data_IF_902205918640
#
_entry.id   IF_902205918640
#
_cell.length_a   1.000
_cell.length_b   1.000
_cell.length_c   1.000
_cell.angle_alpha   90.00
_cell.angle_beta   90.00
_cell.angle_gamma   90.00
#
_symmetry.space_group_name_H-M   'P 1'
#
loop_
_entity.id
_entity.type
_entity.pdbx_description
1 polymer ?
#
# COMPACT_ATOMS: atom_id res chain seq x y z
N UNK A 1 34.96 -78.92 41.36
CA UNK A 1 35.47 -79.56 42.47
C UNK A 1 35.28 -81.08 42.54
N UNK A 2 35.39 -82.13 41.50
CA UNK A 2 34.45 -83.00 41.47
C UNK A 2 35.57 -84.00 41.44
N UNK A 3 35.77 -84.50 42.09
CA UNK A 3 37.22 -85.70 42.46
C UNK A 3 37.39 -86.60 41.55
N UNK A 4 38.65 -86.00 40.40
CA UNK A 4 39.32 -87.02 39.65
C UNK A 4 39.96 -88.25 40.39
N UNK A 5 39.46 -89.48 40.74
CA UNK A 5 40.12 -90.50 41.02
C UNK A 5 40.74 -91.07 39.76
N UNK A 6 42.24 -90.73 40.11
CA UNK A 6 43.60 -91.46 38.88
C UNK A 6 42.72 -93.03 39.29
N UNK A 7 42.78 -93.95 38.55
CA UNK A 7 42.77 -95.87 38.09
C UNK A 7 44.46 -95.84 38.84
N UNK A 8 44.56 -96.71 40.25
CA UNK A 8 45.48 -97.24 40.50
C UNK A 8 46.11 -98.42 39.39
N UNK A 9 47.55 -97.82 39.14
CA UNK A 9 48.02 -98.70 37.92
C UNK A 9 49.32 -99.69 38.76
N UNK A 10 48.18 -100.86 39.28
CA UNK A 10 48.65 -101.82 39.78
C UNK A 10 48.02 -102.78 40.05
N UNK A 11 47.29 -103.44 39.10
CA UNK A 11 46.48 -104.71 39.67
C UNK A 11 47.07 -105.84 39.19
N UNK A 12 47.51 -106.63 39.99
CA UNK A 12 47.85 -108.17 39.71
C UNK A 12 47.44 -108.93 38.61
N UNK A 13 47.67 -109.40 37.83
CA UNK A 13 47.03 -110.14 36.30
C UNK A 13 46.82 -111.85 37.53
N UNK A 14 45.63 -111.70 37.86
CA UNK A 14 44.84 -113.09 38.61
C UNK A 14 44.74 -114.30 37.35
N UNK A 15 44.88 -115.46 37.44
CA UNK A 15 44.64 -115.69 36.91
C UNK A 15 43.13 -116.04 35.48
N UNK A 16 42.18 -115.44 36.82
CA UNK A 16 40.80 -115.56 36.45
C UNK A 16 40.14 -114.38 35.83
N UNK A 17 41.27 -112.99 35.87
CA UNK A 17 41.20 -112.05 34.36
C UNK A 17 41.54 -112.39 33.27
N UNK A 18 42.68 -113.21 32.90
CA UNK A 18 43.02 -114.02 31.71
C UNK A 18 41.93 -114.84 31.41
N UNK A 19 41.07 -115.73 32.11
CA UNK A 19 39.92 -116.71 31.95
C UNK A 19 38.88 -115.97 31.17
N UNK A 20 38.72 -114.75 32.15
CA UNK A 20 37.73 -113.49 32.04
C UNK A 20 37.80 -112.83 30.29
N UNK A 21 38.99 -112.60 30.36
CA UNK A 21 39.63 -112.09 29.15
C UNK A 21 39.15 -112.93 27.91
N UNK A 22 39.84 -114.17 28.05
CA UNK A 22 39.45 -115.06 26.76
C UNK A 22 37.85 -115.40 26.63
N UNK A 23 37.08 -115.69 27.66
CA UNK A 23 35.42 -115.22 27.61
C UNK A 23 35.13 -114.02 26.48
N UNK A 24 35.72 -112.87 26.48
CA UNK A 24 35.45 -111.73 25.81
C UNK A 24 35.71 -111.86 24.82
N UNK A 25 36.69 -111.97 24.77
CA UNK A 25 37.54 -112.45 23.17
C UNK A 25 36.83 -113.56 21.93
N UNK A 26 36.20 -114.35 22.72
CA UNK A 26 35.19 -115.53 22.35
C UNK A 26 34.02 -114.63 21.92
N UNK A 27 33.36 -114.45 22.44
CA UNK A 27 32.33 -113.01 22.51
C UNK A 27 32.39 -111.77 21.43
N UNK A 28 33.50 -111.78 21.61
CA UNK A 28 33.70 -110.27 20.56
C UNK A 28 33.63 -111.58 18.97
N UNK A 29 34.24 -112.26 19.13
CA UNK A 29 35.00 -113.50 17.75
C UNK A 29 33.78 -114.00 17.18
N UNK A 30 32.85 -114.11 17.85
CA UNK A 30 31.20 -114.33 18.14
C UNK A 30 30.11 -113.14 16.89
N UNK A 31 30.78 -112.41 17.85
CA UNK A 31 29.68 -111.16 17.47
C UNK A 31 30.61 -110.52 16.34
N UNK A 32 31.62 -110.86 15.63
CA UNK A 32 32.61 -110.55 14.07
C UNK A 32 31.62 -111.31 13.48
N UNK A 33 31.83 -112.75 13.88
CA UNK A 33 31.19 -113.89 12.63
C UNK A 33 29.65 -113.54 11.97
N UNK A 34 29.32 -113.09 13.74
CA UNK A 34 27.34 -112.43 13.47
C UNK A 34 27.21 -110.93 12.19
N UNK A 35 28.49 -110.40 12.55
CA UNK A 35 28.61 -109.22 11.60
C UNK A 35 29.04 -109.42 10.15
N UNK A 36 29.70 -110.12 10.06
CA UNK A 36 29.75 -111.23 8.55
C UNK A 36 28.78 -112.09 8.08
N UNK A 37 28.41 -112.50 8.76
CA UNK A 37 26.85 -113.29 8.58
C UNK A 37 26.02 -112.18 7.93
N UNK A 38 25.70 -111.15 8.92
CA UNK A 38 24.94 -109.98 8.31
C UNK A 38 25.75 -109.49 7.32
N UNK A 39 26.51 -109.25 7.08
CA UNK A 39 27.02 -108.80 5.25
C UNK A 39 26.64 -109.75 4.49
N UNK A 40 26.61 -110.88 4.78
CA UNK A 40 26.21 -112.04 3.73
C UNK A 40 24.75 -111.93 3.19
N UNK A 41 23.67 -111.28 3.95
CA UNK A 41 22.53 -111.45 4.08
C UNK A 41 21.41 -110.49 3.63
N UNK A 42 22.76 -109.49 3.66
CA UNK A 42 22.10 -107.37 3.96
C UNK A 42 22.77 -107.53 2.17
N UNK A 43 21.62 -107.08 0.99
CA UNK A 43 22.35 -106.94 -0.02
C UNK A 43 23.33 -105.47 -0.17
N UNK A 44 24.70 -105.89 -0.36
CA UNK A 44 25.47 -104.27 -0.14
C UNK A 44 25.12 -103.88 -1.98
N UNK A 45 23.87 -102.74 -1.38
CA UNK A 45 23.44 -102.06 -2.62
C UNK A 45 24.33 -101.00 -2.75
N UNK A 46 24.88 -101.11 -4.32
CA UNK A 46 26.03 -99.98 -4.29
C UNK A 46 25.08 -98.60 -4.45
N UNK A 47 26.07 -97.35 -4.60
CA UNK A 47 25.40 -95.82 -5.06
C UNK A 47 24.61 -96.03 -6.34
N UNK A 48 24.76 -96.91 -7.28
CA UNK A 48 24.71 -96.56 -9.17
C UNK A 48 22.88 -96.99 -8.61
N UNK A 49 22.77 -98.75 -7.86
CA UNK A 49 21.36 -99.39 -7.17
C UNK A 49 20.35 -98.60 -6.64
N UNK A 50 21.08 -98.19 -5.96
CA UNK A 50 20.17 -97.39 -5.22
C UNK A 50 19.67 -96.60 -5.40
N UNK A 51 20.29 -95.50 -6.31
CA UNK A 51 19.93 -94.07 -7.14
C UNK A 51 18.88 -94.91 -7.87
N UNK A 52 18.59 -96.30 -8.85
CA UNK A 52 17.90 -96.97 -9.91
C UNK A 52 16.68 -96.84 -8.97
N UNK A 53 16.76 -97.68 -7.86
CA UNK A 53 15.51 -97.83 -6.68
C UNK A 53 15.03 -97.22 -6.40
N UNK A 54 15.28 -96.14 -6.03
CA UNK A 54 14.87 -95.07 -5.59
C UNK A 54 14.15 -93.41 -6.90
N UNK A 55 14.73 -93.63 -7.87
CA UNK A 55 13.99 -93.67 -9.32
C UNK A 55 13.41 -93.79 -9.76
N UNK A 56 12.81 -95.27 -9.65
CA UNK A 56 11.69 -96.15 -10.09
C UNK A 56 10.99 -95.85 -9.00
N UNK A 57 10.86 -95.47 -7.82
CA UNK A 57 9.47 -95.62 -6.86
C UNK A 57 9.63 -94.32 -6.44
N UNK A 58 10.07 -92.81 -7.08
CA UNK A 58 9.75 -91.85 -7.26
C UNK A 58 9.39 -91.44 -8.48
N UNK A 59 9.28 -92.32 -8.99
CA UNK A 59 8.80 -92.35 -10.76
C UNK A 59 7.49 -92.98 -10.46
N UNK A 60 7.27 -94.29 -10.35
CA UNK A 60 5.98 -94.28 -9.62
C UNK A 60 4.66 -93.65 -8.62
N UNK A 61 5.74 -93.01 -7.53
CA UNK A 61 4.69 -92.02 -6.72
C UNK A 61 4.57 -90.71 -7.39
N UNK A 62 5.24 -90.63 -8.34
CA UNK A 62 5.16 -88.97 -9.28
C UNK A 62 3.11 -89.41 -10.43
N UNK A 63 3.75 -90.67 -10.88
CA UNK A 63 2.77 -91.41 -11.86
C UNK A 63 1.55 -91.64 -11.17
N UNK A 64 1.39 -91.67 -9.54
CA UNK A 64 -0.16 -91.69 -9.05
C UNK A 64 -0.32 -90.47 -8.36
N UNK A 65 0.68 -89.27 -7.90
CA UNK A 65 0.07 -88.43 -7.35
C UNK A 65 -0.17 -87.26 -9.09
N UNK A 66 0.21 -87.57 -10.28
CA UNK A 66 -0.35 -87.03 -10.97
C UNK A 66 -1.98 -87.85 -11.71
N UNK A 67 -2.50 -88.97 -11.27
CA UNK A 67 -3.36 -89.58 -11.64
C UNK A 67 -4.44 -89.21 -10.48
N UNK A 68 -3.95 -88.98 -9.19
CA UNK A 68 -4.72 -88.17 -8.28
C UNK A 68 -5.37 -87.23 -8.62
N UNK A 69 -4.05 -86.16 -8.97
CA UNK A 69 -4.24 -84.99 -9.46
C UNK A 69 -5.31 -84.77 -10.41
N UNK A 70 -5.22 -85.36 -11.75
CA UNK A 70 -5.77 -85.44 -12.90
C UNK A 70 -7.64 -86.02 -12.28
N UNK A 71 -7.83 -87.35 -11.19
CA UNK A 71 -8.74 -87.60 -10.53
C UNK A 71 -9.38 -86.20 -9.80
N UNK A 72 -8.96 -85.36 -8.90
CA UNK A 72 -9.34 -84.50 -8.41
C UNK A 72 -9.60 -83.06 -9.19
N UNK A 73 -8.66 -82.74 -10.13
CA UNK A 73 -9.34 -81.50 -11.16
C UNK A 73 -10.61 -82.16 -12.28
N UNK A 74 -10.91 -83.24 -12.19
CA UNK A 74 -11.85 -83.99 -13.01
C UNK A 74 -13.10 -83.70 -11.98
N UNK A 75 -13.11 -84.16 -10.59
CA UNK A 75 -14.19 -83.86 -9.24
C UNK A 75 -14.21 -82.54 -9.22
N UNK A 76 -13.36 -81.70 -9.49
CA UNK A 76 -13.97 -80.21 -8.74
C UNK A 76 -14.88 -79.78 -10.58
N UNK A 77 -13.73 -80.12 -11.14
CA UNK A 77 -14.70 -79.54 -12.81
C UNK A 77 -16.29 -79.61 -12.48
N UNK A 78 -16.43 -80.64 -12.06
CA UNK A 78 -18.09 -81.56 -11.79
C UNK A 78 -18.34 -80.99 -10.77
N UNK A 79 -17.90 -80.06 -9.86
CA UNK A 79 -18.58 -79.72 -8.42
C UNK A 79 -18.62 -78.23 -8.94
N UNK A 80 -17.76 -77.78 -10.18
CA UNK A 80 -17.93 -76.66 -10.47
C UNK A 80 -19.20 -76.11 -11.52
N UNK A 81 -18.97 -77.21 -12.07
CA UNK A 81 -20.82 -77.24 -13.10
C UNK A 81 -21.68 -77.53 -12.30
N UNK A 82 -21.20 -77.70 -10.99
CA UNK A 82 -22.49 -78.11 -10.14
C UNK A 82 -23.10 -77.62 -9.00
N UNK A 83 -22.13 -76.10 -9.28
CA UNK A 83 -22.43 -74.81 -8.10
C UNK A 83 -22.46 -73.59 -8.79
N UNK A 84 -23.15 -73.42 -10.12
CA UNK A 84 -23.74 -72.03 -10.61
C UNK A 84 -24.79 -71.88 -9.35
N UNK A 85 -25.16 -71.75 -8.75
CA UNK A 85 -26.20 -71.14 -7.70
C UNK A 85 -25.39 -71.11 -6.42
N UNK A 86 -25.36 -69.73 -5.91
CA UNK A 86 -25.11 -69.35 -5.12
C UNK A 86 -23.55 -69.16 -4.39
N UNK A 87 -23.25 -67.84 -4.12
CA UNK A 87 -22.61 -67.27 -2.98
C UNK A 87 -20.76 -67.90 -2.57
N UNK A 88 -20.43 -66.75 -2.23
CA UNK A 88 -19.28 -66.77 -1.58
C UNK A 88 -17.91 -67.41 -1.80
N UNK A 89 -16.69 -66.21 -2.76
CA UNK A 89 -15.68 -66.70 -3.16
C UNK A 89 -14.76 -65.97 -1.99
N UNK A 90 -13.92 -66.81 -1.21
CA UNK A 90 -12.77 -66.12 0.05
C UNK A 90 -11.78 -67.67 0.50
N UNK A 91 -12.30 -69.00 0.34
CA UNK A 91 -11.62 -70.28 1.20
C UNK A 91 -11.29 -70.92 0.00
N UNK A 92 -10.45 -70.01 -1.52
CA UNK A 92 -10.21 -71.42 -2.58
C UNK A 92 -8.54 -71.20 -1.87
N UNK A 93 -7.70 -70.39 -1.56
CA UNK A 93 -6.56 -70.68 -0.95
C UNK A 93 -5.85 -71.67 0.75
N UNK A 94 -6.72 -71.39 1.46
CA UNK A 94 -6.41 -71.91 2.46
C UNK A 94 -6.32 -73.52 2.51
N UNK A 95 -7.69 -74.28 1.76
CA UNK A 95 -7.39 -75.87 1.26
C UNK A 95 -6.35 -76.39 0.75
N UNK A 96 -6.10 -75.53 -0.32
CA UNK A 96 -5.39 -76.06 -1.24
C UNK A 96 -2.88 -75.78 -0.72
N UNK A 97 -3.34 -74.70 0.38
CA UNK A 97 -2.04 -75.41 1.46
C UNK A 97 -1.97 -76.18 2.24
N UNK A 98 -3.16 -76.71 2.92
CA UNK A 98 -3.50 -77.57 3.57
C UNK A 98 -3.65 -78.76 3.12
N UNK A 99 -3.61 -78.80 1.45
CA UNK A 99 -3.63 -80.41 0.98
C UNK A 99 -1.88 -80.21 0.23
N UNK A 100 -1.12 -79.46 0.12
CA UNK A 100 0.29 -79.67 -0.10
C UNK A 100 1.02 -79.84 0.74
N UNK A 101 0.64 -79.23 2.18
CA UNK A 101 1.51 -79.41 3.32
C UNK A 101 1.11 -80.81 4.04
N UNK A 102 0.24 -81.59 3.82
CA UNK A 102 -0.32 -82.95 3.95
C UNK A 102 0.42 -83.98 2.92
N UNK A 103 0.04 -83.92 2.00
CA UNK A 103 0.89 -84.82 0.47
C UNK A 103 2.15 -84.42 0.88
N UNK A 104 2.94 -83.63 0.97
CA UNK A 104 4.71 -83.50 1.83
C UNK A 104 4.72 -84.23 3.19
N UNK A 105 3.87 -84.56 3.86
CA UNK A 105 4.16 -84.88 5.19
C UNK A 105 3.73 -86.52 4.94
N UNK A 106 2.93 -87.20 4.01
CA UNK A 106 2.62 -88.03 3.66
C UNK A 106 3.94 -89.03 3.07
N UNK A 107 4.31 -87.91 1.79
CA UNK A 107 5.86 -88.65 1.16
C UNK A 107 6.36 -89.10 1.42
N UNK A 108 7.18 -87.95 2.80
CA UNK A 108 8.17 -88.16 4.02
C UNK A 108 8.49 -89.35 4.96
N UNK A 109 7.02 -89.57 5.00
CA UNK A 109 6.51 -90.80 6.31
C UNK A 109 6.79 -91.94 5.92
N UNK A 110 6.44 -92.11 4.52
CA UNK A 110 6.24 -93.73 3.88
C UNK A 110 7.65 -94.21 3.70
N UNK A 111 8.50 -92.93 2.92
CA UNK A 111 9.87 -93.62 2.55
C UNK A 111 11.09 -93.45 3.04
N UNK A 112 10.99 -92.77 4.87
CA UNK A 112 12.08 -92.50 5.73
C UNK A 112 11.80 -93.76 6.37
N UNK A 113 10.28 -94.29 7.06
CA UNK A 113 10.07 -95.55 7.33
C UNK A 113 10.37 -96.64 7.22
N UNK A 114 10.41 -96.65 5.70
CA UNK A 114 10.79 -98.21 5.21
C UNK A 114 12.19 -98.94 5.37
N UNK A 115 12.08 -100.03 6.27
CA UNK A 115 13.23 -100.43 6.38
C UNK A 115 14.36 -101.30 5.59
N UNK A 116 13.91 -101.23 4.07
CA UNK A 116 14.15 -101.37 2.61
C UNK A 116 14.25 -100.01 1.60
N UNK A 117 14.70 -99.06 2.57
CA UNK A 117 14.87 -97.81 1.78
C UNK A 117 16.29 -98.01 1.48
N UNK A 118 17.14 -97.35 0.42
CA UNK A 118 18.37 -97.86 0.09
C UNK A 118 19.39 -96.52 0.89
N UNK A 119 18.65 -95.46 1.76
CA UNK A 119 19.64 -94.55 2.35
C UNK A 119 19.71 -95.27 3.89
N UNK A 120 18.87 -96.09 4.00
CA UNK A 120 18.34 -96.87 5.82
C UNK A 120 19.40 -98.10 5.47
N UNK A 121 19.05 -98.76 4.32
CA UNK A 121 20.09 -99.70 4.29
C UNK A 121 22.02 -99.50 4.05
N UNK A 122 21.98 -98.16 3.49
CA UNK A 122 23.48 -97.65 3.59
C UNK A 122 23.79 -96.96 4.85
N UNK A 123 22.63 -97.24 5.62
CA UNK A 123 23.08 -96.35 7.64
C UNK A 123 23.45 -97.79 8.26
N UNK A 124 22.80 -98.79 7.76
CA UNK A 124 22.78 -99.93 8.33
C UNK A 124 23.83 -100.67 8.13
N UNK A 125 24.84 -100.33 6.61
CA UNK A 125 25.96 -101.16 6.36
C UNK A 125 27.45 -100.23 6.67
N UNK A 126 27.15 -98.70 6.57
CA UNK A 126 28.42 -97.69 7.74
C UNK A 126 28.36 -98.36 8.83
N UNK A 127 27.10 -98.31 9.29
CA UNK A 127 27.06 -98.84 11.18
C UNK A 127 27.73 -99.96 11.17
N UNK A 128 27.34 -101.44 10.73
CA UNK A 128 28.19 -102.52 10.78
C UNK A 128 29.86 -102.83 10.15
N UNK A 129 30.13 -102.10 9.54
CA UNK A 129 31.92 -101.57 9.24
C UNK A 129 32.37 -101.11 10.23
N UNK A 130 31.58 -99.70 10.75
CA UNK A 130 31.79 -99.02 11.95
C UNK A 130 32.02 -100.34 13.00
N UNK A 131 31.10 -101.05 13.70
CA UNK A 131 31.19 -101.70 14.59
C UNK A 131 32.13 -102.85 14.20
N UNK A 132 32.41 -103.33 13.23
CA UNK A 132 33.32 -104.86 12.91
C UNK A 132 34.79 -103.91 12.50
N UNK A 133 35.32 -103.00 12.31
CA UNK A 133 36.25 -101.92 12.33
C UNK A 133 36.85 -102.03 14.01
N UNK A 134 35.68 -101.27 14.93
CA UNK A 134 35.90 -100.73 16.34
C UNK A 134 35.83 -102.32 16.71
N UNK A 135 35.09 -103.12 16.43
CA UNK A 135 35.23 -104.69 17.78
C UNK A 135 36.45 -105.32 17.44
N UNK A 136 37.05 -105.33 15.62
CA UNK A 136 38.49 -105.67 15.81
C UNK A 136 39.25 -105.07 16.43
N UNK A 137 39.76 -104.18 15.99
CA UNK A 137 40.27 -103.15 17.47
C UNK A 137 40.47 -103.59 18.50
N UNK A 138 39.34 -103.28 19.00
CA UNK A 138 38.96 -103.68 20.60
C UNK A 138 39.45 -105.43 20.88
N UNK A 139 39.08 -106.40 20.01
CA UNK A 139 40.13 -107.85 19.99
C UNK A 139 41.44 -108.20 19.66
N UNK A 140 41.99 -106.92 19.04
CA UNK A 140 43.48 -107.11 19.19
C UNK A 140 44.12 -106.39 20.13
N UNK A 141 43.19 -105.37 20.55
CA UNK A 141 44.17 -104.17 22.20
C UNK A 141 43.78 -105.30 22.87
N UNK A 142 42.63 -106.40 22.94
CA UNK A 142 42.63 -106.82 24.40
C UNK A 142 43.84 -108.51 24.02
N UNK A 143 44.29 -108.43 22.99
CA UNK A 143 44.89 -109.69 22.67
C UNK A 143 46.70 -108.82 23.28
N UNK A 144 46.77 -108.41 22.92
CA UNK A 144 48.13 -107.53 23.03
C UNK A 144 48.43 -106.73 24.15
N UNK A 145 47.19 -106.55 25.42
CA UNK A 145 47.47 -105.18 26.27
C UNK A 145 46.20 -105.80 27.38
N UNK A 146 44.94 -106.96 27.34
CA UNK A 146 43.88 -106.69 28.07
C UNK A 146 43.43 -105.63 27.99
N UNK A 147 43.41 -104.68 27.11
CA UNK A 147 42.37 -103.22 27.40
C UNK A 147 41.62 -103.00 26.34
N UNK A 148 40.42 -102.31 27.02
CA UNK A 148 39.25 -102.19 26.44
C UNK A 148 39.24 -100.05 25.55
N UNK A 149 40.77 -99.84 25.25
CA UNK A 149 40.79 -98.35 25.38
C UNK A 149 39.69 -97.92 24.08
N UNK A 150 39.93 -98.89 23.27
CA UNK A 150 39.55 -98.12 21.74
C UNK A 150 38.09 -98.16 21.80
N UNK A 151 37.63 -98.93 22.84
CA UNK A 151 35.97 -98.91 23.07
C UNK A 151 35.63 -97.91 23.59
N UNK A 152 36.12 -97.32 25.05
CA UNK A 152 35.96 -96.26 25.31
C UNK A 152 36.08 -95.34 24.56
N UNK A 153 37.52 -95.14 24.02
CA UNK A 153 37.39 -93.68 23.18
C UNK A 153 36.31 -93.68 22.20
N UNK A 154 36.02 -94.83 21.94
CA UNK A 154 34.94 -94.62 20.36
C UNK A 154 33.37 -94.49 21.29
N UNK A 155 33.09 -95.02 22.46
CA UNK A 155 32.01 -94.45 22.99
C UNK A 155 32.07 -92.86 23.41
N UNK A 156 32.90 -92.12 23.93
CA UNK A 156 33.52 -90.95 24.60
C UNK A 156 33.51 -90.18 23.14
N UNK A 157 33.54 -90.20 21.73
CA UNK A 157 33.48 -89.57 20.80
C UNK A 157 32.32 -89.58 20.37
N UNK A 158 31.61 -90.73 20.46
CA UNK A 158 30.08 -90.53 20.15
C UNK A 158 29.38 -89.83 20.98
N UNK A 159 29.71 -89.80 22.08
CA UNK A 159 28.76 -89.14 23.41
C UNK A 159 29.10 -87.68 23.02
N UNK A 160 30.57 -87.45 22.73
CA UNK A 160 30.89 -85.54 22.55
C UNK A 160 29.68 -85.42 21.01
N UNK A 161 30.23 -86.49 20.19
CA UNK A 161 29.70 -85.41 18.93
C UNK A 161 27.99 -85.74 18.96
N UNK A 162 27.30 -86.24 19.92
CA UNK A 162 25.71 -86.67 20.62
C UNK A 162 25.42 -84.79 21.60
N UNK A 163 26.47 -84.80 22.50
CA UNK A 163 26.15 -83.41 23.13
C UNK A 163 26.33 -82.48 22.18
N UNK A 164 27.19 -82.21 20.95
CA UNK A 164 27.78 -80.98 20.05
C UNK A 164 26.01 -80.80 19.17
N UNK A 165 25.88 -82.38 18.89
CA UNK A 165 24.89 -82.17 18.23
C UNK A 165 23.12 -81.38 19.10
N UNK A 166 23.31 -82.18 19.81
CA UNK A 166 22.15 -81.10 21.10
C UNK A 166 22.97 -79.70 21.12
N UNK A 167 23.34 -79.24 21.22
CA UNK A 167 23.97 -77.97 21.30
C UNK A 167 24.10 -77.08 20.42
N UNK A 168 24.12 -77.73 18.77
CA UNK A 168 23.69 -76.92 17.65
C UNK A 168 22.11 -77.34 17.36
N UNK A 169 21.59 -78.38 18.12
CA UNK A 169 19.47 -77.67 18.00
C UNK A 169 19.72 -76.58 18.69
N UNK A 170 19.73 -76.78 20.23
CA UNK A 170 19.30 -75.68 21.13
C UNK A 170 20.07 -74.33 20.43
N UNK A 171 20.83 -74.33 19.92
CA UNK A 171 21.24 -72.41 19.26
C UNK A 171 20.21 -72.47 17.92
N UNK A 172 20.10 -73.49 17.24
CA UNK A 172 19.02 -73.62 16.25
C UNK A 172 17.26 -73.05 16.46
N UNK A 173 17.14 -73.62 17.47
CA UNK A 173 15.78 -73.24 18.13
C UNK A 173 15.96 -71.89 18.61
N UNK A 174 16.94 -71.34 19.39
CA UNK A 174 16.91 -70.05 20.06
C UNK A 174 16.94 -69.03 18.53
N UNK A 175 17.58 -69.63 17.48
CA UNK A 175 17.68 -68.82 16.52
C UNK A 175 16.61 -68.59 15.70
N UNK A 176 15.74 -69.77 15.58
CA UNK A 176 14.40 -69.59 15.19
C UNK A 176 13.35 -68.82 15.96
N UNK A 177 13.51 -68.89 16.92
CA UNK A 177 12.64 -67.95 18.03
C UNK A 177 13.10 -66.70 17.32
N UNK A 178 14.16 -66.40 17.73
CA UNK A 178 14.55 -64.79 17.52
C UNK A 178 13.99 -65.01 15.90
N UNK A 179 14.17 -65.31 14.50
CA UNK A 179 14.11 -64.90 13.28
C UNK A 179 12.14 -64.65 13.46
N UNK A 180 11.47 -65.80 14.27
CA UNK A 180 10.22 -65.21 14.54
C UNK A 180 9.99 -63.90 15.10
N UNK A 181 10.30 -63.61 16.23
CA UNK A 181 10.43 -62.07 16.80
C UNK A 181 10.58 -60.93 15.95
N UNK A 182 11.71 -61.43 15.46
CA UNK A 182 12.43 -60.41 14.36
C UNK A 182 11.19 -60.14 13.20
N UNK A 183 10.89 -61.64 12.72
CA UNK A 183 9.39 -61.08 11.85
C UNK A 183 8.15 -60.36 12.07
N UNK A 184 7.85 -60.91 13.31
CA UNK A 184 7.14 -60.20 13.76
C UNK A 184 7.04 -58.75 14.12
N UNK A 185 8.39 -58.12 14.62
CA UNK A 185 8.27 -56.91 14.78
C UNK A 185 8.48 -56.22 13.37
N UNK A 186 9.04 -56.85 12.22
CA UNK A 186 9.44 -55.80 10.72
C UNK A 186 7.65 -55.60 10.66
N UNK A 187 6.59 -57.07 10.91
CA UNK A 187 5.31 -56.55 10.36
C UNK A 187 4.79 -55.83 10.98
N UNK A 188 4.41 -55.56 12.08
CA UNK A 188 4.09 -54.34 13.13
C UNK A 188 4.49 -53.02 13.15
N UNK A 189 6.36 -53.31 12.71
CA UNK A 189 6.71 -51.79 12.01
C UNK A 189 6.12 -51.02 10.73
N UNK A 190 5.93 -52.63 9.42
CA UNK A 190 5.37 -52.11 8.57
C UNK A 190 3.70 -51.87 8.94
N UNK A 191 3.48 -52.18 9.83
CA UNK A 191 1.21 -51.95 9.84
C UNK A 191 1.65 -50.45 10.03
N UNK A 192 2.65 -49.99 11.33
CA UNK A 192 2.67 -48.71 12.04
C UNK A 192 2.87 -47.53 10.85
N UNK A 193 3.66 -47.69 10.01
CA UNK A 193 4.40 -46.96 8.90
C UNK A 193 3.09 -46.76 7.90
N UNK A 194 2.50 -47.59 7.48
CA UNK A 194 1.32 -47.52 6.78
C UNK A 194 0.06 -46.29 7.66
N UNK A 195 -0.30 -46.72 8.85
CA UNK A 195 -1.00 -45.94 9.38
C UNK A 195 -0.44 -44.40 9.58
N UNK A 196 0.86 -44.36 9.72
CA UNK A 196 1.55 -42.80 10.01
C UNK A 196 1.49 -42.02 8.39
N UNK A 197 1.59 -42.67 7.53
CA UNK A 197 2.02 -42.65 6.37
C UNK A 197 0.91 -42.24 5.58
N UNK A 198 -0.66 -42.75 6.17
CA UNK A 198 -2.19 -42.30 6.26
C UNK A 198 -2.86 -41.23 6.53
N UNK A 199 -2.27 -41.13 8.31
CA UNK A 199 -2.23 -39.59 8.88
C UNK A 199 -1.87 -38.47 8.14
N UNK A 200 -0.43 -38.84 7.92
CA UNK A 200 0.04 -37.47 6.98
C UNK A 200 -0.29 -36.94 6.03
N UNK A 201 -1.30 -38.38 4.98
CA UNK A 201 -1.62 -37.87 4.20
C UNK A 201 -3.02 -37.25 4.19
N UNK A 202 -3.88 -37.40 5.34
CA UNK A 202 -4.63 -36.73 5.79
C UNK A 202 -4.63 -35.89 5.90
N UNK A 203 -3.81 -35.04 7.33
CA UNK A 203 -3.30 -34.04 7.10
C UNK A 203 -2.78 -32.90 5.99
N UNK A 204 -2.25 -33.58 4.97
CA UNK A 204 -1.67 -33.30 3.50
C UNK A 204 -3.08 -32.85 3.07
N UNK A 205 -4.46 -33.49 2.95
CA UNK A 205 -5.81 -32.77 2.40
C UNK A 205 -6.10 -31.70 2.89
N UNK A 206 -6.02 -32.07 4.30
CA UNK A 206 -6.57 -30.91 5.03
C UNK A 206 -6.05 -29.49 5.28
N UNK A 207 -5.21 -29.86 4.76
CA UNK A 207 -4.09 -28.32 4.66
C UNK A 207 -3.98 -27.73 3.33
N UNK A 208 -4.61 -28.66 2.29
CA UNK A 208 -4.48 -28.23 0.85
C UNK A 208 -6.22 -27.51 0.73
N UNK A 209 -6.85 -28.15 1.59
CA UNK A 209 -8.18 -27.58 1.51
C UNK A 209 -8.51 -26.29 2.28
N UNK A 210 -7.72 -26.30 3.43
CA UNK A 210 -8.15 -25.01 4.07
C UNK A 210 -6.80 -23.85 3.18
N UNK A 211 -5.76 -24.25 2.57
CA UNK A 211 -5.01 -23.49 1.54
C UNK A 211 -5.53 -23.03 0.35
N UNK A 212 -7.16 -23.64 -0.12
CA UNK A 212 -7.51 -23.59 -1.30
C UNK A 212 -8.82 -22.55 -0.67
N UNK A 213 -9.23 -22.59 0.51
CA UNK A 213 -10.26 -21.83 1.18
C UNK A 213 -9.83 -20.06 1.39
N UNK A 214 -8.63 -20.14 1.84
CA UNK A 214 -7.34 -19.32 2.08
C UNK A 214 -7.69 -18.39 0.73
N UNK A 215 -7.18 -19.04 0.00
CA UNK A 215 -6.67 -18.64 -1.25
C UNK A 215 -8.06 -18.00 -2.22
N UNK A 216 -9.25 -19.07 -2.02
CA UNK A 216 -10.58 -18.28 -2.72
C UNK A 216 -11.16 -17.19 -1.92
N UNK A 217 -11.16 -17.17 -0.54
CA UNK A 217 -11.31 -16.18 0.54
C UNK A 217 -10.92 -14.74 -0.03
N UNK A 218 -9.03 -14.95 -0.13
CA UNK A 218 -8.04 -13.90 0.03
C UNK A 218 -8.64 -13.31 -1.45
N UNK A 219 -8.85 -13.66 -2.75
CA UNK A 219 -9.54 -13.37 -3.77
C UNK A 219 -10.15 -12.67 -4.25
N UNK A 220 -11.45 -13.18 -2.95
CA UNK A 220 -12.35 -12.63 -3.10
C UNK A 220 -12.94 -11.15 -2.66
N UNK A 221 -12.29 -10.80 -1.25
CA UNK A 221 -11.45 -9.99 -0.29
C UNK A 221 -11.04 -8.97 -0.71
N UNK A 222 -10.06 -9.27 -2.12
CA UNK A 222 -8.95 -8.60 -2.90
C UNK A 222 -9.87 -7.80 -3.84
N UNK A 223 -11.14 -8.60 -4.62
CA UNK A 223 -11.91 -7.78 -5.63
C UNK A 223 -12.86 -7.13 -4.63
N UNK A 224 -13.50 -7.11 -3.60
CA UNK A 224 -14.10 -6.11 -2.78
C UNK A 224 -13.57 -5.01 -2.54
N UNK A 225 -12.60 -5.30 -1.47
CA UNK A 225 -11.36 -3.65 -1.28
C UNK A 225 -11.38 -2.92 -2.76
N UNK A 226 -10.74 -3.95 -4.08
CA UNK A 226 -10.67 -3.22 -4.92
C UNK A 226 -11.67 -2.23 -5.63
N UNK A 227 -13.04 -2.79 -5.39
CA UNK A 227 -14.13 -2.52 -5.85
C UNK A 227 -14.48 -1.47 -5.55
N UNK A 228 -14.24 -1.55 -3.88
CA UNK A 228 -14.26 -0.13 -2.66
C UNK A 228 -13.79 1.01 -2.89
N UNK A 229 -12.56 0.38 -3.23
CA UNK A 229 -11.81 1.53 -3.23
C UNK A 229 -12.00 2.28 -4.96
N UNK A 230 -12.08 1.55 -5.75
CA UNK A 230 -12.89 2.29 -7.47
C UNK A 230 -13.82 2.98 -7.42
N UNK A 231 -14.93 2.59 -6.13
CA UNK A 231 -16.11 2.96 -6.25
C UNK A 231 -15.93 4.88 -5.25
N UNK A 232 -14.96 4.44 -3.94
CA UNK A 232 -15.24 5.60 -3.17
C UNK A 232 -13.98 7.15 -4.22
N UNK A 233 -13.21 6.23 -5.16
CA UNK A 233 -12.62 7.01 -6.08
C UNK A 233 -13.32 7.91 -6.59
N UNK A 234 -14.26 7.22 -7.85
CA UNK A 234 -15.30 7.37 -8.77
C UNK A 234 -15.91 8.54 -8.03
N UNK A 235 -16.47 7.95 -6.73
CA UNK A 235 -17.78 9.45 -5.68
C UNK A 235 -16.64 10.31 -5.74
N UNK A 236 -15.24 10.29 -5.20
CA UNK A 236 -14.74 11.32 -4.99
C UNK A 236 -14.29 12.51 -6.01
N UNK A 237 -13.82 11.41 -7.04
CA UNK A 237 -13.90 12.98 -9.08
C UNK A 237 -15.07 13.09 -9.46
N UNK A 238 -16.15 12.46 -9.01
CA UNK A 238 -17.64 13.32 -9.33
C UNK A 238 -17.17 14.21 -8.40
N UNK A 239 -17.43 14.23 -7.02
CA UNK A 239 -17.78 15.22 -6.00
C UNK A 239 -16.82 16.41 -6.91
N UNK A 240 -15.96 16.58 -6.52
CA UNK A 240 -14.88 17.39 -6.93
C UNK A 240 -15.10 17.95 -8.31
N UNK A 241 -15.39 17.33 -9.35
CA UNK A 241 -16.06 17.94 -10.51
C UNK A 241 -17.13 18.65 -10.83
N UNK A 242 -18.38 18.12 -9.68
CA UNK A 242 -18.77 19.04 -9.56
C UNK A 242 -18.79 20.80 -8.89
N UNK A 243 -18.10 20.26 -7.73
CA UNK A 243 -17.30 21.72 -6.73
C UNK A 243 -16.42 22.52 -8.20
N UNK A 244 -15.86 21.56 -8.86
CA UNK A 244 -15.15 22.70 -10.16
C UNK A 244 -16.35 23.47 -10.87
N UNK A 245 -17.44 22.38 -11.32
CA UNK A 245 -18.53 23.49 -12.12
C UNK A 245 -18.99 24.36 -11.60
N UNK A 246 -19.32 24.35 -10.19
CA UNK A 246 -19.97 25.23 -9.78
C UNK A 246 -19.15 26.66 -9.14
N UNK A 247 -17.92 26.61 -9.31
CA UNK A 247 -16.68 27.45 -8.69
C UNK A 247 -16.64 27.80 -10.58
N UNK A 248 -16.48 27.54 -11.27
CA UNK A 248 -16.45 27.70 -12.51
C UNK A 248 -17.40 28.50 -12.95
N UNK A 249 -18.98 28.02 -12.89
CA UNK A 249 -19.76 28.89 -13.12
C UNK A 249 -20.03 30.61 -12.08
N UNK A 250 -19.97 30.49 -11.20
CA UNK A 250 -19.65 31.60 -9.95
C UNK A 250 -18.14 32.26 -10.02
N UNK A 251 -17.27 32.28 -11.10
CA UNK A 251 -16.55 32.76 -11.37
C UNK A 251 -16.95 33.56 -12.66
N UNK A 252 -17.47 32.98 -13.90
CA UNK A 252 -17.90 33.46 -15.03
C UNK A 252 -18.82 34.42 -14.41
N UNK A 253 -20.12 34.73 -13.89
CA UNK A 253 -20.81 35.29 -13.18
C UNK A 253 -20.38 36.47 -12.67
N UNK A 254 -19.14 36.18 -11.73
CA UNK A 254 -18.16 37.42 -11.44
C UNK A 254 -17.34 38.17 -12.05
N UNK A 255 -17.22 37.52 -13.41
CA UNK A 255 -16.29 38.24 -14.17
C UNK A 255 -17.26 38.87 -15.07
N UNK A 256 -18.90 38.67 -15.43
CA UNK A 256 -19.90 39.87 -16.21
C UNK A 256 -20.29 40.26 -15.07
N UNK A 257 -20.44 40.27 -14.12
CA UNK A 257 -20.61 41.54 -12.81
C UNK A 257 -19.31 42.55 -12.94
N UNK A 258 -17.95 41.90 -12.90
CA UNK A 258 -17.06 43.03 -13.19
C UNK A 258 -17.21 44.02 -14.44
N UNK A 259 -17.14 42.88 -15.50
CA UNK A 259 -17.39 43.42 -16.38
C UNK A 259 -18.43 44.69 -16.92
N UNK A 260 -19.71 44.70 -16.42
CA UNK A 260 -20.69 45.03 -16.29
C UNK A 260 -20.75 46.49 -15.58
N UNK A 261 -20.23 46.24 -14.26
CA UNK A 261 -19.60 47.27 -13.44
C UNK A 261 -18.60 48.41 -13.64
N UNK A 262 -17.43 47.94 -14.35
CA UNK A 262 -16.22 48.60 -14.87
C UNK A 262 -17.05 49.44 -16.49
N UNK A 263 -18.26 48.99 -17.23
CA UNK A 263 -18.78 49.87 -17.97
C UNK A 263 -19.28 50.96 -17.93
N UNK A 264 -20.54 50.29 -16.74
CA UNK A 264 -21.63 51.78 -16.11
C UNK A 264 -20.01 52.34 -15.30
N UNK A 265 -19.44 52.02 -14.65
CA UNK A 265 -18.60 53.55 -14.19
C UNK A 265 -17.86 54.12 -15.31
N UNK A 266 -17.76 53.76 -16.71
CA UNK A 266 -17.24 54.33 -17.17
C UNK A 266 -18.35 55.22 -18.13
N UNK A 267 -19.10 54.92 -17.89
CA UNK A 267 -20.42 56.11 -18.54
C UNK A 267 -20.82 56.77 -17.66
N UNK A 268 -20.41 56.55 -16.26
CA UNK A 268 -20.97 57.57 -15.28
C UNK A 268 -19.77 58.72 -15.23
N UNK A 269 -18.33 58.38 -15.47
CA UNK A 269 -17.49 58.79 -15.58
C UNK A 269 -17.35 60.21 -16.61
N UNK A 270 -17.71 59.58 -18.03
CA UNK A 270 -17.98 60.05 -19.26
C UNK A 270 -19.31 61.24 -18.78
N UNK A 271 -20.44 60.45 -18.54
CA UNK A 271 -21.10 62.17 -17.94
C UNK A 271 -20.71 63.28 -17.03
N UNK A 272 -19.91 61.93 -15.83
CA UNK A 272 -19.66 63.14 -15.03
C UNK A 272 -18.52 64.13 -15.57
N UNK A 273 -17.65 64.24 -16.84
CA UNK A 273 -16.50 64.49 -17.41
C UNK A 273 -17.12 65.61 -18.28
N UNK A 274 -18.08 65.33 -18.98
CA UNK A 274 -19.10 65.90 -19.90
C UNK A 274 -19.63 66.88 -19.13
N UNK A 275 -20.32 67.29 -18.30
CA UNK A 275 -21.41 67.94 -17.52
C UNK A 275 -19.65 68.75 -16.53
N UNK A 276 -18.82 68.27 -16.27
CA UNK A 276 -17.88 69.68 -15.76
C UNK A 276 -17.20 70.24 -17.03
N UNK A 277 -17.13 69.54 -17.76
CA UNK A 277 -16.43 70.57 -19.31
C UNK A 277 -17.75 71.56 -19.68
N UNK A 278 -19.30 71.25 -19.43
CA UNK A 278 -19.93 72.11 -20.00
C UNK A 278 -20.32 73.22 -18.62
N UNK A 279 -20.12 72.72 -17.56
CA UNK A 279 -19.93 74.02 -16.24
C UNK A 279 -19.14 74.53 -16.40
N UNK A 280 -17.73 74.76 -16.82
CA UNK A 280 -16.33 75.02 -17.13
C UNK A 280 -16.27 76.38 -18.01
N UNK A 281 -16.92 75.60 -19.88
CA UNK A 281 -17.29 76.15 -20.41
C UNK A 281 -18.40 77.47 -19.91
N UNK A 282 -19.71 77.35 -19.38
CA UNK A 282 -19.88 78.20 -18.71
C UNK A 282 -19.99 79.01 -17.73
N UNK A 283 -18.92 78.71 -16.73
CA UNK A 283 -18.47 79.63 -16.16
C UNK A 283 -17.36 80.28 -17.05
N UNK A 284 -16.30 79.93 -17.62
CA UNK A 284 -15.67 80.66 -18.82
C UNK A 284 -16.51 81.97 -19.58
N UNK A 285 -17.45 81.60 -20.11
CA UNK A 285 -18.11 82.56 -20.74
C UNK A 285 -18.93 83.84 -19.66
N UNK A 286 -19.28 82.90 -18.80
CA UNK A 286 -19.97 84.23 -17.90
C UNK A 286 -18.74 84.79 -17.36
N UNK A 287 -17.60 84.52 -16.96
CA UNK A 287 -16.19 85.14 -17.00
C UNK A 287 -16.11 86.65 -17.53
N UNK A 288 -15.41 86.11 -18.66
CA UNK A 288 -15.61 86.70 -20.37
C UNK A 288 -16.17 87.60 -20.17
N UNK A 289 -17.64 87.35 -20.07
CA UNK A 289 -18.34 88.53 -19.96
C UNK A 289 -18.90 89.59 -19.26
N UNK A 290 -19.04 88.70 -17.82
CA UNK A 290 -18.51 89.64 -16.84
C UNK A 290 -17.18 90.82 -17.04
N UNK A 291 -15.99 90.36 -17.35
CA UNK A 291 -14.97 91.39 -17.39
C UNK A 291 -15.23 91.79 -18.47
N UNK A 292 -16.00 91.76 -20.00
CA UNK A 292 -15.74 92.93 -21.15
C UNK A 292 -16.99 93.85 -20.75
N UNK A 293 -17.86 93.23 -19.69
CA UNK A 293 -18.74 94.31 -19.08
C UNK A 293 -18.18 95.33 -18.09
N UNK A 294 -17.12 94.82 -17.57
CA UNK A 294 -16.47 95.84 -16.47
C UNK A 294 -15.71 96.56 -17.32
N UNK A 295 -14.85 95.83 -18.54
CA UNK A 295 -13.99 97.14 -19.02
C UNK A 295 -15.10 97.86 -19.70
N UNK A 296 -16.12 97.50 -20.47
CA UNK A 296 -17.06 98.73 -20.70
C UNK A 296 -17.33 99.90 -19.87
N UNK A 297 -17.54 99.22 -18.61
CA UNK A 297 -18.37 100.18 -17.51
C UNK A 297 -17.12 101.24 -17.19
N UNK A 298 -15.81 100.54 -17.11
CA UNK A 298 -14.46 101.27 -16.72
C UNK A 298 -14.13 102.56 -18.38
N UNK A 299 -14.59 101.73 -19.00
CA UNK A 299 -14.55 103.09 -20.15
C UNK A 299 -15.24 104.05 -20.60
N UNK A 300 -16.90 103.81 -19.70
CA UNK A 300 -17.80 105.02 -19.96
C UNK A 300 -17.44 105.96 -18.96
N UNK A 301 -16.70 105.20 -17.56
CA UNK A 301 -16.53 105.92 -16.84
C UNK A 301 -15.75 107.29 -16.66
N UNK A 302 -14.53 106.78 -17.55
CA UNK A 302 -13.49 107.34 -17.70
C UNK A 302 -13.27 107.87 -18.80
N UNK A 303 -14.51 108.10 -19.64
CA UNK A 303 -15.13 108.98 -20.76
C UNK A 303 -15.83 109.91 -19.94
N UNK A 304 -16.89 109.36 -19.23
CA UNK A 304 -17.62 110.70 -18.46
C UNK A 304 -16.39 111.40 -17.70
N UNK A 305 -15.45 110.85 -16.74
CA UNK A 305 -14.47 111.44 -16.02
C UNK A 305 -13.65 112.60 -17.01
N UNK A 306 -13.38 112.11 -18.31
CA UNK A 306 -13.14 112.92 -18.79
C UNK A 306 -13.58 114.53 -19.68
N UNK A 307 -14.68 114.22 -19.71
CA UNK A 307 -16.17 114.96 -19.84
C UNK A 307 -16.20 115.78 -18.62
N UNK A 308 -16.14 115.69 -17.23
CA UNK A 308 -16.16 116.35 -16.37
C UNK A 308 -15.44 117.13 -16.52
N UNK A 309 -14.26 116.49 -16.23
CA UNK A 309 -12.44 117.39 -16.14
C UNK A 309 -12.67 118.15 -17.69
N UNK A 310 -13.19 118.02 -18.33
CA UNK A 310 -13.19 119.32 -19.46
C UNK A 310 -13.85 120.21 -19.32
N UNK A 311 -15.41 119.58 -18.66
CA UNK A 311 -16.39 120.85 -18.81
C UNK A 311 -15.85 121.67 -17.47
N UNK A 312 -15.70 121.23 -16.30
CA UNK A 312 -14.95 121.60 -15.34
C UNK A 312 -13.82 123.09 -15.40
N UNK A 313 -13.01 122.54 -16.27
CA UNK A 313 -11.56 123.29 -16.94
C UNK A 313 -12.14 124.56 -18.17
N UNK A 314 -13.35 124.02 -18.89
CA UNK A 314 -14.17 125.15 -19.65
C UNK A 314 -14.92 126.29 -18.50
N UNK A 315 -15.19 125.61 -17.75
CA UNK A 315 -16.23 126.44 -16.42
C UNK A 315 -15.01 127.26 -15.41
N UNK A 316 -13.94 126.53 -14.77
CA UNK A 316 -13.04 127.56 -14.76
C UNK A 316 -12.33 128.95 -15.92
N UNK A 317 -12.63 128.71 -16.60
CA UNK A 317 -12.26 129.38 -17.78
C UNK A 317 -12.90 130.49 -17.74
N UNK A 318 -14.31 130.41 -17.96
CA UNK A 318 -15.23 131.38 -18.45
C UNK A 318 -15.33 131.86 -16.70
N UNK A 319 -14.81 131.50 -15.74
CA UNK A 319 -15.48 131.79 -14.33
C UNK A 319 -14.36 132.77 -13.76
N UNK A 320 -12.40 132.89 -14.27
CA UNK A 320 -11.89 133.34 -14.92
C UNK A 320 -12.09 134.65 -15.76
N UNK A 321 -12.63 134.36 -16.82
CA UNK A 321 -13.31 135.75 -17.48
C UNK A 321 -14.11 136.34 -17.13
N UNK A 322 -15.10 135.77 -16.44
CA UNK A 322 -15.97 136.66 -15.56
C UNK A 322 -15.25 137.35 -14.26
N UNK A 323 -14.30 136.67 -14.00
CA UNK A 323 -13.75 137.81 -12.78
C UNK A 323 -13.06 138.98 -13.23
N UNK A 324 -12.15 138.80 -14.07
CA UNK A 324 -11.40 139.65 -15.15
C UNK A 324 -12.34 140.68 -15.52
N UNK A 325 -13.63 140.85 -16.17
CA UNK A 325 -14.50 141.69 -16.88
C UNK A 325 -15.14 142.03 -15.49
N UNK A 326 -15.59 141.50 -14.33
CA UNK A 326 -15.79 142.35 -13.10
C UNK A 326 -14.83 142.96 -12.54
N UNK A 327 -13.76 142.59 -12.17
CA UNK A 327 -12.71 143.74 -12.42
C UNK A 327 -12.49 145.17 -13.05
N UNK A 328 -12.75 144.86 -14.39
CA UNK A 328 -12.50 146.15 -15.46
C UNK A 328 -14.41 146.71 -15.30
N UNK A 329 -15.31 146.26 -14.72
CA UNK A 329 -16.34 146.94 -14.37
C UNK A 329 -16.67 147.86 -12.87
N UNK A 330 -15.62 147.27 -11.79
CA UNK A 330 -15.67 147.46 -11.10
C UNK A 330 -14.78 148.97 -11.17
N UNK A 331 -13.54 148.54 -12.03
CA UNK A 331 -12.96 150.01 -12.02
C UNK A 331 -13.18 150.86 -12.89
N UNK A 332 -14.11 150.78 -13.59
CA UNK A 332 -15.25 151.50 -14.79
C UNK A 332 -16.15 152.57 -13.58
N UNK A 333 -16.81 151.68 -13.00
CA UNK A 333 -17.95 152.31 -11.80
C UNK A 333 -17.15 153.14 -11.05
N UNK A 334 -15.86 152.76 -10.43
CA UNK A 334 -15.17 153.65 -9.53
C UNK A 334 -14.74 154.93 -10.10
N UNK A 335 -13.82 154.28 -10.92
CA UNK A 335 -13.77 155.84 -12.08
C UNK A 335 -14.76 156.71 -12.47
N UNK A 336 -16.07 156.01 -12.85
CA UNK A 336 -17.20 156.99 -12.74
C UNK A 336 -17.41 157.88 -11.84
N UNK A 337 -17.77 157.22 -10.59
CA UNK A 337 -18.15 157.83 -9.76
C UNK A 337 -16.95 158.90 -9.10
N UNK A 338 -15.44 159.07 -9.71
CA UNK A 338 -14.57 159.69 -9.47
C UNK A 338 -15.01 161.27 -10.18
N UNK A 339 -15.04 161.04 -11.30
CA UNK A 339 -15.58 161.68 -12.16
C UNK A 339 -16.84 162.73 -11.86
N UNK A 340 -17.70 161.89 -11.13
CA UNK A 340 -19.20 162.66 -10.91
C UNK A 340 -18.54 163.31 -9.16
N UNK A 341 -17.38 162.77 -8.55
CA UNK A 341 -17.23 163.97 -7.62
C UNK A 341 -16.35 164.69 -7.99
N UNK A 342 -15.73 164.80 -8.63
CA UNK A 342 -15.28 165.80 -9.08
C UNK A 342 -15.89 167.24 -9.97
N UNK A 343 -16.64 166.22 -10.61
CA UNK A 343 -17.92 166.83 -11.31
C UNK A 343 -18.58 167.84 -9.77
N UNK A 344 -18.81 167.42 -9.19
CA UNK A 344 -20.08 167.65 -7.77
C UNK A 344 -19.44 168.47 -7.08
N UNK A 345 -17.73 168.48 -6.72
CA UNK A 345 -16.55 169.51 -6.04
C UNK A 345 -16.67 170.83 -7.13
N UNK A 346 -16.52 170.95 -8.16
CA UNK A 346 -16.82 171.95 -9.61
C UNK A 346 -18.19 172.43 -9.23
N UNK A 347 -19.32 172.10 -9.04
CA UNK A 347 -20.39 172.57 -8.82
C UNK A 347 -21.04 173.40 -7.64
N UNK A 348 -20.08 172.83 -6.65
CA UNK A 348 -19.99 173.65 -5.47
C UNK A 348 -19.48 175.27 -5.49
N UNK A 349 -18.14 174.88 -6.31
CA UNK A 349 -17.33 175.77 -6.25
C UNK A 349 -18.09 176.87 -7.27
N UNK A 350 -18.40 176.51 -8.27
CA UNK A 350 -19.49 177.38 -8.94
C UNK A 350 -20.86 178.07 -8.21
N UNK A 351 -21.42 176.95 -7.68
CA UNK A 351 -22.62 178.26 -6.80
C UNK A 351 -21.90 179.06 -5.33
N UNK A 352 -21.26 178.15 -4.98
CA UNK A 352 -19.88 179.12 -4.01
C UNK A 352 -19.79 180.85 -5.10
N UNK A 353 -19.27 180.66 -5.55
CA UNK A 353 -18.83 181.86 -6.90
C UNK A 353 -20.04 182.71 -6.95
N UNK A 354 -21.29 181.87 -7.47
CA UNK A 354 -22.44 182.80 -7.42
C UNK A 354 -22.96 183.41 -6.32
N UNK A 355 -22.55 182.92 -4.80
CA UNK A 355 -23.28 182.90 -3.73
C UNK A 355 -22.39 184.54 -3.30
N UNK A 356 -21.03 184.55 -3.35
CA UNK A 356 -20.46 185.08 -3.23
C UNK A 356 -20.44 186.92 -4.70
N UNK A 357 -20.60 186.37 -5.50
CA UNK A 357 -21.33 187.36 -6.68
C UNK A 357 -22.75 188.02 -6.04
N UNK A 358 -23.76 187.31 -5.71
CA UNK A 358 -25.10 187.96 -5.02
C UNK A 358 -24.80 188.79 -4.16
N UNK A 359 -23.59 188.27 -2.92
CA UNK A 359 -24.06 189.44 -1.66
C UNK A 359 -23.04 190.55 -2.30
N UNK A 360 -22.33 190.23 -3.09
CA UNK A 360 -21.45 191.71 -3.66
C UNK A 360 -22.20 192.61 -4.11
N UNK A 361 -23.19 192.23 -4.91
CA UNK A 361 -24.22 193.08 -5.78
C UNK A 361 -25.68 193.47 -4.83
N UNK A 362 -26.02 192.69 -3.69
CA UNK A 362 -26.61 192.92 -2.65
C UNK A 362 -25.85 194.15 -1.59
N UNK A 363 -24.74 194.14 -1.88
CA UNK A 363 -24.08 195.68 -0.74
C UNK A 363 -24.35 196.76 -1.31
N UNK A 364 -23.30 196.41 -3.26
CA UNK A 364 -23.70 198.06 -3.84
C UNK A 364 -25.12 199.01 -3.86
N UNK A 365 -26.35 197.64 -3.98
CA UNK A 365 -27.71 198.44 -3.68
C UNK A 365 -27.86 198.97 -2.05
N UNK A 366 -27.28 198.53 -0.86
CA UNK A 366 -27.75 199.03 0.17
C UNK A 366 -27.06 200.31 0.47
N UNK A 367 -25.98 200.27 0.05
CA UNK A 367 -24.95 201.57 0.10
C UNK A 367 -24.99 202.69 -0.84
N UNK A 368 -25.56 202.99 -1.67
CA UNK A 368 -26.51 203.69 -2.72
C UNK A 368 -24.92 204.60 -3.55
N UNK A 369 -24.58 203.42 -4.00
CA UNK A 369 -23.14 203.77 -5.23
C UNK A 369 -23.69 203.39 -6.67
N UNK A 370 -24.62 202.89 -7.12
CA UNK A 370 -24.85 202.93 -8.06
C UNK A 370 -25.71 203.81 -8.88
N UNK A 371 -25.95 203.82 -10.05
CA UNK A 371 -27.61 204.68 -10.91
C UNK A 371 -28.31 204.07 -11.38
N UNK A 372 -29.50 204.34 -10.62
CA UNK A 372 -30.82 204.34 -11.05
C UNK A 372 -32.13 205.57 -10.26
N UNK A 373 -31.44 206.99 -10.60
CA UNK A 373 -32.64 207.69 -9.89
C UNK A 373 -33.86 207.94 -11.07
N UNK A 374 -34.79 208.89 -10.60
CA UNK A 374 -35.98 209.10 -11.28
C UNK A 374 -36.67 210.07 -12.34
N UNK A 375 -37.48 209.81 -13.55
CA UNK A 375 -38.55 210.98 -14.05
C UNK A 375 -38.78 210.39 -15.33
N UNK A 376 -39.74 210.02 -16.09
CA UNK A 376 -40.25 210.94 -16.24
C UNK A 376 -41.81 210.56 -16.33
N UNK A 377 -43.10 211.34 -16.69
CA UNK A 377 -44.46 211.49 -16.01
C UNK A 377 -45.85 211.53 -16.96
N UNK A 378 -46.55 210.43 -17.33
CA UNK A 378 -48.08 210.19 -17.55
C UNK A 378 -48.77 208.89 -17.77
N UNK A 379 -49.60 208.23 -17.16
CA UNK A 379 -50.10 208.24 -15.70
C UNK A 379 -51.22 207.20 -15.55
N UNK A 380 -50.81 205.67 -15.21
CA UNK A 380 -50.73 204.48 -14.89
C UNK A 380 -51.75 203.73 -15.30
N UNK A 381 -51.01 202.49 -15.40
CA UNK A 381 -51.19 201.23 -15.42
C UNK A 381 -51.56 200.22 -17.08
N UNK A 382 -50.46 199.62 -17.83
CA UNK A 382 -50.82 198.50 -18.56
C UNK A 382 -49.45 197.57 -18.37
N UNK A 383 -50.18 196.36 -18.52
CA UNK A 383 -49.75 194.53 -17.78
C UNK A 383 -50.05 193.87 -18.99
N UNK A 384 -48.65 193.58 -19.61
CA UNK A 384 -48.12 192.91 -20.99
C UNK A 384 -47.18 192.80 -21.60
N UNK A 385 -46.30 191.40 -21.03
CA UNK A 385 -45.53 190.97 -22.18
C UNK A 385 -44.99 189.98 -21.43
N UNK A 386 -44.88 187.93 -21.65
CA UNK A 386 -44.86 187.23 -22.41
C UNK A 386 -43.57 187.44 -23.23
N UNK A 387 -42.81 186.04 -22.87
CA UNK A 387 -41.81 185.16 -23.96
C UNK A 387 -41.63 184.35 -22.70
N UNK A 388 -41.73 182.44 -23.19
CA UNK A 388 -41.01 182.16 -24.10
C UNK A 388 -39.84 181.17 -23.99
#
# INVERSE_FOLDING_TARGET
MTKIMKPNDNVKHTLSDDITSCYVRLAFESCLNQLKILEKILPNVSQEETDQILNENIRDIVRETDRLKNNYKTSLNKRVQASTTQSSVSDKGHSRSLFKDHLTSLQNTTAKDNPYSPENLRKIQNDRNYFDDMLSLTKESLKSGNSFKPLCEAVDEVHYEKMKLVDTIDEEEKSRLKIRQLQQKIKEMKKISVKESHQQNEIIAHLKDELQESKAKTNIEGKYVKNCCDVSLTQAKKKQYMMEMVLSKNLSKLKYEIDMEIRVNNEIENFLNNNQTNLTDKLEFWNNKSTNNIEDKQREIDELSQIEKMTLSQINEISAKYDQYKKVVIYDRDERKRFEKIEQIVEIQHRAAIKVQAWFRGVIVRKGLGAFSKKSKKGKKGKKKKNK
#
